data_IF_523253982708
#
_entry.id   IF_523253982708
#
_cell.length_a   1.000
_cell.length_b   1.000
_cell.length_c   1.000
_cell.angle_alpha   90.00
_cell.angle_beta   90.00
_cell.angle_gamma   90.00
#
_symmetry.space_group_name_H-M   'P 1'
#
loop_
_entity.id
_entity.type
_entity.pdbx_description
1 polymer ?
#
# COMPACT_ATOMS: atom_id res chain seq x y z
N UNK A 1 -8.49 -15.05 -17.19
CA UNK A 1 -8.26 -13.91 -17.89
C UNK A 1 -6.56 -13.58 -17.95
N UNK A 2 -6.27 -12.72 -18.75
CA UNK A 2 -4.93 -12.69 -18.54
C UNK A 2 -3.63 -11.50 -17.57
N UNK A 3 -3.19 -11.88 -16.81
CA UNK A 3 -2.28 -10.80 -15.84
C UNK A 3 -1.29 -10.41 -16.27
N UNK A 4 -1.13 -9.17 -15.89
CA UNK A 4 0.57 -8.38 -16.37
C UNK A 4 1.56 -8.52 -15.31
N UNK A 5 2.14 -9.61 -15.50
CA UNK A 5 3.15 -9.69 -14.64
C UNK A 5 4.79 -9.24 -14.86
N UNK A 6 4.67 -9.19 -16.18
CA UNK A 6 6.30 -8.67 -16.72
C UNK A 6 5.78 -7.28 -17.78
N UNK A 7 7.01 -6.26 -17.69
CA UNK A 7 6.97 -5.13 -18.18
C UNK A 7 7.92 -5.34 -18.52
N UNK A 8 8.14 -4.89 -20.63
CA UNK A 8 9.58 -4.24 -21.08
C UNK A 8 8.69 -3.12 -21.86
N UNK A 9 8.90 -2.01 -21.18
CA UNK A 9 8.69 -1.17 -21.88
C UNK A 9 9.75 0.21 -22.32
N UNK A 10 9.59 1.17 -23.50
CA UNK A 10 11.12 1.66 -24.00
C UNK A 10 10.18 2.61 -23.91
N UNK A 11 10.20 3.83 -23.38
CA UNK A 11 9.70 5.52 -23.32
C UNK A 11 10.56 5.93 -23.88
N UNK A 12 10.34 7.09 -24.38
CA UNK A 12 11.12 8.21 -25.23
C UNK A 12 11.33 9.08 -23.56
N UNK A 13 12.75 9.42 -23.47
CA UNK A 13 13.44 9.73 -22.38
C UNK A 13 13.96 9.05 -21.20
N UNK A 14 13.46 7.25 -21.67
CA UNK A 14 13.99 6.45 -20.42
C UNK A 14 15.58 6.77 -20.05
N UNK A 15 15.86 6.87 -18.74
CA UNK A 15 17.01 6.65 -18.08
C UNK A 15 17.30 5.36 -17.77
N UNK A 16 16.39 4.90 -16.86
CA UNK A 16 16.59 3.38 -16.25
C UNK A 16 14.84 2.25 -16.24
N UNK A 17 15.09 1.30 -16.05
CA UNK A 17 14.08 0.89 -14.80
C UNK A 17 14.47 0.20 -13.93
N UNK A 18 13.33 0.17 -12.80
CA UNK A 18 13.69 -0.84 -11.36
C UNK A 18 12.12 -1.89 -11.76
N UNK A 19 12.31 -3.12 -11.56
CA UNK A 19 11.06 -4.21 -11.16
C UNK A 19 11.09 -4.24 -9.75
N UNK A 20 10.20 -3.62 -9.29
CA UNK A 20 9.51 -4.29 -8.09
C UNK A 20 9.10 -5.39 -7.49
N UNK A 21 8.54 -5.66 -6.57
CA UNK A 21 7.82 -7.15 -6.30
C UNK A 21 6.18 -7.17 -6.88
N UNK A 22 5.84 -6.09 -6.78
CA UNK A 22 4.54 -5.58 -7.50
C UNK A 22 4.57 -4.21 -8.73
N UNK A 23 5.76 -3.70 -8.65
CA UNK A 23 5.32 -2.19 -9.56
C UNK A 23 6.72 -2.32 -10.05
N UNK A 24 6.47 -1.50 -11.23
CA UNK A 24 7.62 -1.55 -12.27
C UNK A 24 7.70 0.10 -12.59
N UNK A 25 9.08 0.62 -12.02
CA UNK A 25 9.39 2.31 -12.16
C UNK A 25 10.46 2.32 -13.01
N UNK A 26 9.96 3.17 -14.26
CA UNK A 26 10.57 3.68 -15.16
C UNK A 26 10.90 4.86 -14.95
N UNK A 27 12.15 5.78 -15.05
CA UNK A 27 12.78 6.61 -14.66
C UNK A 27 12.89 7.55 -16.05
N UNK A 28 11.96 8.39 -16.45
CA UNK A 28 12.27 9.68 -17.34
C UNK A 28 12.93 10.66 -16.90
N UNK A 29 13.72 10.59 -17.82
CA UNK A 29 14.69 12.16 -17.47
C UNK A 29 15.36 12.12 -16.00
N UNK A 30 15.07 13.36 -15.53
CA UNK A 30 15.75 13.58 -14.06
C UNK A 30 14.38 13.75 -12.96
N UNK A 31 13.40 14.17 -13.62
CA UNK A 31 12.16 15.04 -13.18
C UNK A 31 10.86 14.14 -12.94
N UNK A 32 10.49 12.61 -13.81
CA UNK A 32 9.70 12.35 -14.01
C UNK A 32 9.63 10.86 -13.37
N UNK A 33 8.97 9.81 -13.29
CA UNK A 33 8.73 8.69 -12.98
C UNK A 33 7.38 8.37 -13.80
N UNK A 34 7.28 7.02 -14.34
CA UNK A 34 6.04 6.22 -15.07
C UNK A 34 6.38 5.04 -13.77
N UNK A 35 5.37 4.89 -12.91
CA UNK A 35 4.87 3.57 -12.16
C UNK A 35 3.87 2.85 -12.82
N UNK A 36 4.14 1.30 -13.11
CA UNK A 36 3.66 0.62 -13.98
C UNK A 36 2.68 -0.63 -12.37
N UNK A 37 1.31 -0.31 -12.02
CA UNK A 37 1.47 -1.47 -11.05
C UNK A 37 0.97 -2.67 -11.68
N UNK A 38 1.61 -3.13 -11.25
CA UNK A 38 1.10 -5.00 -12.36
C UNK A 38 0.57 -6.00 -11.31
N UNK A 39 -0.05 -6.92 -11.85
CA UNK A 39 -1.06 -8.02 -11.30
C UNK A 39 -0.19 -8.84 -10.11
N UNK A 40 0.79 -8.62 -10.56
CA UNK A 40 1.87 -9.13 -9.59
C UNK A 40 1.74 -9.52 -7.93
N UNK A 41 1.21 -10.32 -7.14
CA UNK A 41 1.16 -10.30 -5.90
C UNK A 41 2.11 -10.54 -4.64
N UNK A 42 2.52 -9.83 -3.74
CA UNK A 42 3.94 -10.57 -3.00
C UNK A 42 3.13 -11.09 -1.56
N UNK A 43 3.84 -12.12 -0.87
CA UNK A 43 3.66 -12.20 0.25
C UNK A 43 4.80 -12.44 1.37
N UNK A 44 4.92 -12.70 2.35
CA UNK A 44 6.20 -12.93 3.31
C UNK A 44 7.40 -12.70 2.63
N UNK A 45 7.30 -11.45 1.40
CA UNK A 45 8.45 -11.06 0.81
C UNK A 45 8.74 -11.86 -0.81
N UNK A 46 8.07 -13.14 -0.94
CA UNK A 46 8.17 -13.78 -2.07
C UNK A 46 6.79 -12.85 -3.10
N UNK A 47 7.34 -12.96 -4.15
CA UNK A 47 6.52 -12.67 -5.50
C UNK A 47 5.90 -14.11 -5.79
N UNK A 48 4.29 -14.44 -5.78
CA UNK A 48 3.84 -15.26 -5.76
C UNK A 48 3.80 -15.69 -7.75
N UNK A 49 3.99 -16.74 -7.67
CA UNK A 49 4.09 -17.22 -9.65
C UNK A 49 2.52 -16.49 -10.51
N UNK A 50 1.91 -16.38 -9.60
CA UNK A 50 0.35 -16.40 -10.85
C UNK A 50 0.42 -14.78 -10.03
N UNK A 51 -0.53 -14.41 -11.54
CA UNK A 51 -0.37 -12.76 -11.78
C UNK A 51 -2.16 -13.04 -11.02
N UNK A 52 -2.64 -11.86 -10.04
CA UNK A 52 -3.98 -11.69 -9.78
C UNK A 52 -4.66 -10.92 -10.62
N UNK A 53 -5.88 -11.19 -11.70
CA UNK A 53 -6.22 -10.34 -12.68
C UNK A 53 -7.09 -9.38 -12.09
N UNK A 54 -6.80 -7.82 -12.81
CA UNK A 54 -7.14 -6.67 -12.45
C UNK A 54 -6.69 -5.58 -11.00
N UNK A 55 -5.65 -6.87 -10.16
CA UNK A 55 -4.78 -6.36 -9.17
C UNK A 55 -4.25 -4.93 -9.26
N UNK A 56 -3.59 -4.91 -10.43
CA UNK A 56 -2.64 -3.39 -10.94
C UNK A 56 -3.61 -2.74 -10.82
N UNK A 57 -4.24 -2.50 -12.08
CA UNK A 57 -5.69 -1.52 -12.25
C UNK A 57 -6.01 -0.79 -11.04
N UNK A 58 -6.72 -1.98 -10.29
CA UNK A 58 -7.23 -1.67 -8.52
C UNK A 58 -6.49 -0.90 -7.93
N UNK A 59 -5.00 -1.16 -7.75
CA UNK A 59 -4.01 -0.34 -6.46
C UNK A 59 -3.52 0.60 -7.27
N UNK A 60 -3.74 1.39 -8.73
CA UNK A 60 -3.49 2.04 -9.54
C UNK A 60 -4.56 3.40 -9.38
N UNK A 61 -5.68 2.56 -9.37
CA UNK A 61 -6.76 3.40 -9.53
C UNK A 61 -7.03 4.18 -7.76
N UNK A 62 -6.94 3.25 -6.76
CA UNK A 62 -7.23 3.37 -5.30
C UNK A 62 -6.08 4.77 -4.86
N UNK A 63 -5.28 3.96 -5.34
CA UNK A 63 -3.93 5.11 -5.19
C UNK A 63 -3.94 6.96 -5.65
N UNK A 64 -4.44 7.00 -7.13
CA UNK A 64 -4.78 7.58 -7.67
C UNK A 64 -5.62 8.59 -6.98
N UNK A 65 -6.76 7.92 -6.98
CA UNK A 65 -7.91 8.63 -6.37
C UNK A 65 -7.71 8.95 -5.09
N UNK A 66 -6.81 8.64 -4.50
CA UNK A 66 -6.76 8.96 -2.88
C UNK A 66 -5.82 9.79 -2.45
N UNK A 67 -4.58 10.06 -3.16
CA UNK A 67 -3.90 11.14 -3.29
C UNK A 67 -4.45 12.32 -4.20
N UNK A 68 -5.39 12.33 -5.19
CA UNK A 68 -6.22 13.94 -5.48
C UNK A 68 -6.98 14.39 -4.01
N UNK A 69 -7.73 12.98 -3.21
CA UNK A 69 -8.76 13.72 -2.37
C UNK A 69 -7.94 14.06 -1.29
N UNK A 70 -6.96 13.59 -0.95
CA UNK A 70 -5.57 14.51 0.26
C UNK A 70 -4.60 15.19 -0.32
N UNK A 71 -4.87 15.86 -1.45
CA UNK A 71 -3.86 17.06 -1.81
C UNK A 71 -3.79 17.98 -1.08
N UNK A 72 -4.93 18.70 -0.69
CA UNK A 72 -5.13 19.50 0.17
C UNK A 72 -4.51 19.86 1.42
N UNK A 73 -3.59 18.54 1.98
CA UNK A 73 -3.40 18.32 3.26
C UNK A 73 -2.00 18.06 2.87
N UNK A 74 -0.90 17.42 1.96
CA UNK A 74 0.66 17.35 1.40
C UNK A 74 1.06 17.29 -0.17
N UNK A 75 1.53 17.81 -0.40
CA UNK A 75 1.88 17.49 -1.73
C UNK A 75 2.26 16.70 -2.16
N UNK A 76 2.03 15.62 -3.08
CA UNK A 76 1.63 14.51 -3.70
C UNK A 76 2.89 14.50 -4.74
N UNK A 77 3.69 13.26 -5.05
CA UNK A 77 4.10 12.57 -6.56
C UNK A 77 3.47 12.50 -7.64
N UNK A 78 2.08 12.45 -7.60
CA UNK A 78 1.36 12.18 -8.70
C UNK A 78 1.12 13.37 -9.70
N UNK A 79 1.30 13.23 -11.27
CA UNK A 79 1.10 14.21 -11.69
C UNK A 79 -0.11 13.84 -12.65
N UNK A 80 -0.51 12.71 -13.60
CA UNK A 80 -1.41 12.14 -14.28
C UNK A 80 -1.49 10.92 -13.98
N UNK A 81 -2.67 10.25 -14.08
CA UNK A 81 -3.19 8.32 -14.98
C UNK A 81 -3.28 8.46 -15.92
N UNK A 82 -2.45 8.19 -16.91
CA UNK A 82 -2.56 8.23 -18.51
C UNK A 82 -3.37 6.29 -18.76
N UNK A 83 -2.98 5.72 -17.80
CA UNK A 83 -3.35 4.69 -17.86
C UNK A 83 -4.18 4.37 -16.90
N UNK A 84 -5.30 2.96 -16.75
CA UNK A 84 -5.73 2.64 -15.36
C UNK A 84 -4.69 2.34 -14.15
N UNK A 85 -3.87 1.62 -15.05
CA UNK A 85 -2.44 0.90 -14.51
C UNK A 85 -1.49 1.38 -14.06
N UNK A 86 -1.29 2.98 -14.46
CA UNK A 86 -0.39 3.70 -14.58
C UNK A 86 -0.40 4.94 -13.65
N UNK A 87 0.54 5.49 -13.15
CA UNK A 87 0.74 6.97 -12.80
C UNK A 87 2.21 7.68 -13.01
N UNK A 88 2.09 8.66 -13.79
CA UNK A 88 3.10 9.48 -13.83
C UNK A 88 3.30 10.38 -12.77
N UNK A 89 4.56 10.36 -12.55
CA UNK A 89 4.51 11.42 -11.29
C UNK A 89 6.31 12.15 -11.18
N UNK A 90 6.44 13.37 -10.28
CA UNK A 90 7.40 13.65 -9.56
C UNK A 90 8.50 12.72 -9.09
N UNK A 91 9.96 12.77 -9.89
CA UNK A 91 11.26 11.85 -8.50
C UNK A 91 11.39 12.88 -7.94
N UNK A 92 11.11 12.04 -6.40
CA UNK A 92 11.25 12.81 -5.41
C UNK A 92 12.69 11.56 -4.41
N UNK A 93 13.13 12.27 -3.76
CA UNK A 93 14.81 11.34 -2.90
C UNK A 93 13.51 10.88 -1.57
N UNK A 94 13.29 9.28 -1.75
CA UNK A 94 12.65 9.32 -1.05
C UNK A 94 13.12 9.05 0.38
N UNK A 95 12.79 8.96 1.37
CA UNK A 95 13.33 8.71 2.56
C UNK A 95 13.53 6.89 2.90
N UNK A 96 14.35 7.26 3.95
CA UNK A 96 14.59 5.84 4.26
C UNK A 96 13.43 4.96 5.21
N UNK A 97 12.52 5.62 5.88
CA UNK A 97 11.32 5.48 6.64
C UNK A 97 9.98 4.86 5.81
N UNK A 98 9.17 4.25 6.69
CA UNK A 98 8.47 4.23 6.42
C UNK A 98 6.94 4.12 7.34
N UNK A 99 6.07 5.60 7.20
CA UNK A 99 5.24 5.92 8.61
C UNK A 99 4.01 4.81 8.58
N UNK A 100 3.81 4.53 9.44
CA UNK A 100 3.07 3.27 9.49
C UNK A 100 1.92 3.63 10.54
N UNK A 101 0.65 3.83 10.42
CA UNK A 101 0.02 4.63 11.91
C UNK A 101 -1.24 3.46 11.43
N UNK A 102 -1.63 3.48 12.96
CA UNK A 102 -2.58 2.30 13.31
C UNK A 102 -3.85 3.05 14.22
N UNK A 103 -5.09 2.77 14.11
CA UNK A 103 -5.98 3.17 14.98
C UNK A 103 -6.61 1.63 15.08
N UNK A 104 -6.32 0.67 15.48
CA UNK A 104 -6.40 -0.45 15.98
C UNK A 104 -5.26 -1.56 16.46
N UNK A 105 -5.68 -2.28 17.30
CA UNK A 105 -4.47 -3.40 17.90
C UNK A 105 -4.78 -4.73 16.73
N UNK A 106 -3.92 -4.48 15.96
CA UNK A 106 -4.39 -6.29 15.35
C UNK A 106 -2.95 -6.33 14.30
N UNK A 107 -2.90 -7.50 13.48
CA UNK A 107 -1.82 -7.47 12.65
C UNK A 107 -0.48 -7.99 13.67
N UNK A 108 0.92 -7.21 12.91
CA UNK A 108 2.18 -7.89 13.52
C UNK A 108 2.00 -6.93 15.28
N UNK A 109 1.36 -5.70 15.37
CA UNK A 109 1.54 -5.28 17.04
C UNK A 109 0.77 -5.77 17.42
N UNK A 110 -0.56 -6.36 17.07
CA UNK A 110 -1.31 -7.42 18.34
C UNK A 110 -0.13 -8.15 18.33
N UNK A 111 0.30 -9.68 17.54
CA UNK A 111 1.70 -10.07 17.73
C UNK A 111 2.70 -9.95 18.77
N UNK A 112 3.32 -8.87 18.47
CA UNK A 112 4.00 -8.20 19.59
C UNK A 112 3.47 -8.31 20.86
N UNK A 113 2.38 -7.43 20.92
CA UNK A 113 1.56 -6.84 22.12
C UNK A 113 1.39 -8.45 23.15
N UNK A 114 0.88 -9.75 22.19
CA UNK A 114 0.63 -10.94 22.54
C UNK A 114 1.58 -11.77 23.62
N UNK A 115 3.09 -11.39 23.13
CA UNK A 115 3.92 -11.38 23.22
C UNK A 115 4.64 -10.57 24.34
N UNK A 116 4.06 -10.19 24.50
CA UNK A 116 4.02 -9.23 26.14
C UNK A 116 4.84 -7.89 26.05
N UNK A 117 4.61 -6.92 24.60
CA UNK A 117 5.42 -5.87 24.30
C UNK A 117 4.48 -5.14 24.66
N UNK A 118 4.99 -3.92 25.43
CA UNK A 118 4.27 -2.67 25.81
C UNK A 118 5.00 -1.39 25.17
N UNK A 119 5.74 -1.65 24.30
CA UNK A 119 6.10 -0.37 24.04
C UNK A 119 6.46 -0.70 22.79
N UNK A 120 6.08 -0.31 21.56
CA UNK A 120 5.99 -0.05 20.24
C UNK A 120 6.52 1.06 19.64
N UNK A 121 7.84 1.11 19.20
CA UNK A 121 8.51 2.10 18.26
C UNK A 121 8.43 3.33 19.26
N UNK A 122 8.74 3.20 20.36
CA UNK A 122 8.69 3.98 21.73
C UNK A 122 7.49 4.66 22.29
N UNK A 123 6.48 4.25 21.45
CA UNK A 123 5.45 4.16 21.71
C UNK A 123 4.63 3.34 22.69
N UNK A 124 4.37 4.33 24.19
CA UNK A 124 3.22 2.82 25.29
C UNK A 124 2.17 2.51 25.05
N UNK A 125 1.77 1.47 24.95
CA UNK A 125 0.86 0.85 24.53
C UNK A 125 -0.29 0.49 25.66
N UNK A 126 -1.18 0.71 26.14
CA UNK A 126 -2.15 0.32 27.42
C UNK A 126 -2.19 -0.82 27.35
N UNK A 127 -2.36 -1.30 29.03
CA UNK A 127 -2.41 -2.61 29.42
C UNK A 127 -3.78 -3.10 29.57
N UNK A 128 -4.28 -4.45 28.87
CA UNK A 128 -5.25 -5.03 29.12
C UNK A 128 -5.92 -5.27 27.78
N UNK A 129 -5.33 -4.70 27.02
CA UNK A 129 -5.38 -4.25 25.18
C UNK A 129 -6.03 -5.91 24.61
N UNK A 130 -7.03 -6.11 24.16
CA UNK A 130 -7.61 -7.08 22.91
C UNK A 130 -7.39 -7.07 21.36
N UNK A 131 -7.48 -8.22 21.21
CA UNK A 131 -7.33 -8.25 19.36
C UNK A 131 -8.28 -7.38 19.03
N UNK A 132 -8.17 -7.32 17.85
CA UNK A 132 -9.00 -5.19 17.64
C UNK A 132 -9.77 -4.31 18.16
N UNK A 133 -8.65 -4.22 19.19
CA UNK A 133 -9.27 -3.00 19.75
C UNK A 133 -8.97 -1.58 19.48
N UNK A 134 -9.86 -0.31 19.10
CA UNK A 134 -9.65 0.25 19.13
C UNK A 134 -8.28 0.97 20.02
N UNK A 135 -7.01 1.78 19.84
CA UNK A 135 -6.25 2.87 20.34
C UNK A 135 -7.16 3.91 20.89
N UNK A 136 -6.85 4.73 21.93
CA UNK A 136 -7.90 5.97 22.38
C UNK A 136 -7.17 7.07 21.00
N UNK A 137 -5.94 7.15 20.89
CA UNK A 137 -5.80 7.57 19.64
C UNK A 137 -4.52 6.51 18.82
N UNK A 138 -5.04 7.10 17.58
CA UNK A 138 -3.92 6.56 16.58
C UNK A 138 -2.70 6.92 16.99
N UNK A 139 -1.76 5.44 16.70
CA UNK A 139 -0.43 5.18 17.15
C UNK A 139 0.83 5.67 16.17
N UNK A 140 1.58 6.27 15.69
CA UNK A 140 2.69 5.98 14.46
C UNK A 140 3.69 4.93 15.18
N UNK A 141 3.78 4.62 14.17
CA UNK A 141 4.54 2.73 14.47
C UNK A 141 5.64 3.10 13.22
N UNK A 142 6.99 3.81 13.16
CA UNK A 142 7.47 3.89 11.92
C UNK A 142 8.65 2.29 11.92
N UNK A 143 8.88 2.61 10.10
CA UNK A 143 10.03 1.17 10.34
C UNK A 143 10.94 1.71 9.22
N UNK A 144 12.10 1.16 9.34
CA UNK A 144 13.12 1.14 8.15
C UNK A 144 12.82 0.15 6.96
N UNK A 145 13.18 0.88 5.98
CA UNK A 145 12.35 0.85 4.63
C UNK A 145 14.35 -0.01 3.98
N UNK A 146 14.44 -1.11 3.99
CA UNK A 146 15.36 -2.00 4.19
C UNK A 146 15.43 -2.24 2.13
N UNK A 147 16.98 -2.19 2.05
CA UNK A 147 17.46 -2.52 0.70
C UNK A 147 17.31 -4.01 0.29
N UNK A 148 17.70 -4.63 1.76
CA UNK A 148 17.74 -5.99 1.89
C UNK A 148 17.28 -6.26 2.83
N UNK A 149 17.06 -7.75 3.02
CA UNK A 149 16.21 -7.98 4.23
C UNK A 149 14.89 -7.54 4.76
N UNK A 150 14.27 -7.50 5.80
CA UNK A 150 12.94 -7.09 6.42
C UNK A 150 12.99 -5.26 7.33
N UNK A 151 12.27 -4.85 6.58
CA UNK A 151 11.77 -3.62 7.63
C UNK A 151 11.53 -3.98 9.09
N UNK A 152 12.45 -2.96 9.99
CA UNK A 152 12.50 -3.34 11.16
C UNK A 152 11.54 -1.89 11.98
N UNK A 153 10.74 -2.50 12.68
CA UNK A 153 10.45 -1.11 13.92
C UNK A 153 11.36 -0.20 14.24
N UNK A 154 11.07 1.01 14.36
CA UNK A 154 11.88 1.77 14.28
C UNK A 154 11.44 3.06 15.76
N UNK A 155 11.90 3.33 16.61
CA UNK A 155 11.44 4.84 16.99
C UNK A 155 12.12 5.97 16.78
N UNK A 156 10.83 7.14 16.80
CA UNK A 156 11.38 8.47 16.22
C UNK A 156 12.63 8.82 16.72
N UNK A 157 13.30 9.00 18.37
CA UNK A 157 14.39 9.62 18.46
C UNK A 157 15.56 8.17 17.81
N UNK A 158 14.98 7.31 17.09
CA UNK A 158 16.15 6.49 16.85
C UNK A 158 16.60 6.54 15.13
N UNK A 159 15.16 6.88 14.33
CA UNK A 159 15.65 7.57 13.22
C UNK A 159 16.34 9.08 12.67
N UNK A 160 16.48 10.00 14.26
CA UNK A 160 16.56 11.17 14.21
C UNK A 160 18.01 10.71 14.35
N UNK A 161 18.51 9.61 15.64
CA UNK A 161 19.88 9.75 15.98
C UNK A 161 20.77 8.83 15.17
N UNK A 162 20.00 8.12 14.03
CA UNK A 162 20.76 7.80 13.05
C UNK A 162 20.64 8.54 11.81
N UNK A 163 20.46 9.79 12.08
CA UNK A 163 20.30 10.60 10.38
C UNK A 163 19.71 10.46 9.45
N UNK A 164 18.34 9.39 9.26
CA UNK A 164 17.61 8.79 8.14
C UNK A 164 16.91 9.67 7.69
N UNK A 165 16.81 10.99 8.84
CA UNK A 165 15.34 11.64 8.91
C UNK A 165 15.57 12.97 9.56
N UNK A 166 15.86 14.24 9.07
CA UNK A 166 15.85 15.34 9.57
C UNK A 166 14.81 15.37 10.86
N UNK A 167 15.12 16.30 12.38
CA UNK A 167 13.70 16.34 13.42
C UNK A 167 12.96 17.18 12.65
N UNK A 168 12.74 18.28 11.74
CA UNK A 168 11.82 18.99 10.86
C UNK A 168 11.47 17.99 10.22
N UNK A 169 11.85 17.37 8.83
CA UNK A 169 11.29 16.04 8.31
C UNK A 169 10.41 15.16 8.59
N UNK A 170 11.01 14.82 9.72
CA UNK A 170 10.03 14.09 10.63
C UNK A 170 8.90 14.45 11.14
N UNK A 171 8.96 15.44 11.78
CA UNK A 171 7.67 16.41 12.50
C UNK A 171 6.86 16.69 11.60
N UNK A 172 7.01 16.84 10.05
CA UNK A 172 6.17 16.87 8.86
C UNK A 172 5.86 15.56 8.38
N UNK A 173 6.06 15.24 8.54
CA UNK A 173 5.91 13.43 8.06
C UNK A 173 4.83 13.04 9.16
N UNK A 174 4.99 13.44 10.65
CA UNK A 174 3.97 12.41 11.13
C UNK A 174 3.04 13.74 10.65
N UNK A 175 2.95 14.38 11.12
CA UNK A 175 1.60 15.96 10.78
C UNK A 175 0.70 14.84 9.40
N UNK A 176 1.62 15.14 8.31
CA UNK A 176 0.90 14.78 7.22
C UNK A 176 0.09 13.09 7.69
N UNK A 177 1.06 12.36 8.51
CA UNK A 177 0.56 10.84 8.58
C UNK A 177 -0.92 10.86 9.75
N UNK A 178 -0.73 11.75 10.28
CA UNK A 178 -2.56 11.75 10.99
C UNK A 178 -3.17 12.81 10.38
N UNK A 179 -3.26 13.57 9.69
CA UNK A 179 -4.09 14.21 9.20
C UNK A 179 -4.69 13.31 7.59
N UNK A 180 -3.67 12.63 6.98
CA UNK A 180 -3.93 11.69 6.32
C UNK A 180 -4.85 10.58 6.02
N UNK A 181 -4.63 9.82 7.90
CA UNK A 181 -4.93 9.11 8.13
C UNK A 181 -6.44 9.65 8.75
N UNK A 182 -6.70 10.58 9.14
CA UNK A 182 -8.25 11.08 10.07
C UNK A 182 -8.67 11.65 8.56
N UNK A 183 -8.10 12.02 7.38
CA UNK A 183 -9.09 12.06 6.29
C UNK A 183 -9.95 10.90 5.77
N UNK A 184 -8.95 10.01 5.44
CA UNK A 184 -9.52 8.35 5.08
C UNK A 184 -9.89 7.70 5.56
N UNK A 185 -10.20 8.09 7.46
CA UNK A 185 -10.74 7.07 8.13
C UNK A 185 -12.35 7.82 7.90
N UNK A 186 -12.51 9.24 7.73
CA UNK A 186 -14.18 10.01 6.96
C UNK A 186 -14.44 9.16 5.96
N UNK A 187 -13.88 9.14 4.97
CA UNK A 187 -13.95 8.56 3.83
C UNK A 187 -14.46 7.40 3.69
N UNK A 188 -13.55 5.90 4.80
CA UNK A 188 -14.13 4.95 4.81
C UNK A 188 -15.22 5.06 5.61
N UNK A 189 -15.20 5.62 6.32
CA UNK A 189 -16.47 5.21 7.33
C UNK A 189 -18.01 5.75 6.70
N UNK A 190 -17.71 6.51 5.32
CA UNK A 190 -19.00 7.18 4.47
C UNK A 190 -19.81 5.96 3.56
N UNK A 191 -18.57 4.85 4.05
CA UNK A 191 -18.31 3.50 2.95
C UNK A 191 -18.62 2.35 3.59
N UNK A 192 -18.98 2.68 4.75
CA UNK A 192 -19.47 1.58 5.98
C UNK A 192 -17.68 0.76 6.32
N UNK A 193 -17.17 1.45 5.72
CA UNK A 193 -15.59 0.68 6.17
C UNK A 193 -15.08 1.55 7.77
N UNK A 194 -14.17 0.95 8.34
CA UNK A 194 -13.14 1.04 9.35
C UNK A 194 -12.02 1.43 8.98
N UNK A 195 -11.20 2.33 8.68
CA UNK A 195 -9.45 2.22 8.20
C UNK A 195 -8.48 1.91 9.37
N UNK A 196 -7.94 0.85 9.52
CA UNK A 196 -7.59 0.03 10.72
C UNK A 196 -5.87 0.58 10.74
N UNK A 197 -5.15 0.20 10.00
CA UNK A 197 -3.73 0.70 9.91
C UNK A 197 -3.43 1.38 8.17
N UNK A 198 -2.17 1.67 8.08
CA UNK A 198 -1.64 1.99 7.12
C UNK A 198 -0.37 2.35 6.51
N UNK A 199 0.32 2.52 5.75
CA UNK A 199 1.68 2.56 5.55
C UNK A 199 1.92 3.68 4.71
N UNK A 200 2.29 4.80 5.05
CA UNK A 200 2.95 5.70 3.78
C UNK A 200 4.27 6.14 3.66
N UNK A 201 4.61 6.30 2.82
CA UNK A 201 5.84 6.78 1.92
C UNK A 201 6.05 8.24 1.53
N UNK A 202 7.16 8.60 2.43
CA UNK A 202 7.50 10.59 2.27
C UNK A 202 9.15 10.43 1.10
N UNK A 203 9.31 11.24 0.20
CA UNK A 203 10.08 11.85 -0.01
C UNK A 203 10.45 13.41 -0.72
N UNK A 204 11.63 13.76 -0.02
CA UNK A 204 11.92 15.26 -0.37
C UNK A 204 12.24 15.96 -2.17
N UNK A 205 11.74 16.67 -2.35
CA UNK A 205 12.12 17.53 -3.26
C UNK A 205 11.86 19.30 -3.11
N UNK A 206 12.82 20.08 -3.94
CA UNK A 206 13.04 20.83 -4.05
C UNK A 206 12.81 21.41 -2.26
N UNK A 207 13.75 20.64 -1.67
CA UNK A 207 13.13 21.03 -0.17
C UNK A 207 12.15 20.72 0.95
N UNK A 208 10.97 20.36 -0.38
CA UNK A 208 9.84 20.01 0.76
C UNK A 208 9.25 18.78 0.58
N UNK A 209 8.75 18.25 1.55
CA UNK A 209 8.03 17.01 2.19
C UNK A 209 7.00 16.31 1.56
N UNK A 210 6.93 15.23 0.32
CA UNK A 210 6.48 15.05 -0.31
C UNK A 210 5.51 13.53 -0.35
N UNK A 211 4.43 13.19 0.04
CA UNK A 211 3.71 12.06 -0.31
C UNK A 211 4.31 11.06 -1.45
N UNK A 212 4.86 10.14 -1.27
CA UNK A 212 5.18 9.31 -3.04
C UNK A 212 4.72 7.62 -2.44
N UNK A 213 4.98 6.95 -3.74
CA UNK A 213 3.86 5.46 -3.75
C UNK A 213 3.10 5.86 -3.57
N UNK A 214 2.23 4.33 -3.53
CA UNK A 214 0.66 4.45 -3.05
C UNK A 214 0.55 4.62 -2.02
N UNK A 215 -0.91 4.89 -1.72
CA UNK A 215 -2.14 4.75 -0.92
C UNK A 215 -3.25 4.03 -0.71
N UNK A 216 -3.57 3.71 0.51
CA UNK A 216 -4.54 3.42 0.83
C UNK A 216 -5.21 2.31 -0.04
N UNK A 217 -4.52 1.33 -1.08
CA UNK A 217 -4.80 0.29 -1.50
C UNK A 217 -5.01 -0.97 -0.56
N UNK A 218 -5.54 -2.02 -1.11
CA UNK A 218 -5.41 -3.53 -0.52
C UNK A 218 -3.74 -4.01 0.05
N UNK A 219 -2.83 -3.33 -0.06
CA UNK A 219 -1.59 -3.92 -0.34
C UNK A 219 -0.92 -2.65 1.26
N UNK A 220 -1.32 -2.19 1.00
CA UNK A 220 -0.43 -0.96 1.95
C UNK A 220 -1.61 -0.34 3.53
N UNK A 221 -2.85 -0.72 2.76
CA UNK A 221 -4.12 -0.59 4.17
C UNK A 221 -4.66 -1.76 4.47
N UNK A 222 -5.44 -1.48 5.94
CA UNK A 222 -6.38 -2.62 6.17
C UNK A 222 -7.14 -2.12 6.54
N UNK A 223 -8.74 -2.79 5.61
CA UNK A 223 -9.80 -2.47 6.58
C UNK A 223 -10.57 -3.05 6.55
N UNK A 224 -11.74 -3.03 7.74
CA UNK A 224 -12.52 -3.62 8.82
C UNK A 224 -14.11 -3.06 7.64
N UNK A 225 -15.04 -4.24 7.54
CA UNK A 225 -16.52 -3.71 7.75
C UNK A 225 -16.82 -2.91 9.29
N UNK A 226 -17.30 -1.89 8.92
CA UNK A 226 -18.32 -1.20 10.40
C UNK A 226 -18.83 -2.01 10.46
N UNK A 227 -20.48 -2.97 9.52
CA UNK A 227 -21.01 -2.95 10.09
C UNK A 227 -20.39 -4.94 10.77
N UNK A 228 -21.37 -5.27 12.05
CA UNK A 228 -20.64 -6.08 12.74
C UNK A 228 -19.33 -5.91 14.14
N UNK A 229 -18.80 -4.94 13.50
CA UNK A 229 -17.18 -4.99 14.04
C UNK A 229 -17.80 -4.98 15.84
N UNK A 230 -18.35 -4.21 16.41
CA UNK A 230 -17.91 -4.27 17.97
C UNK A 230 -19.08 -5.42 17.91
N UNK A 231 -19.79 -6.24 17.28
CA UNK A 231 -20.47 -7.51 18.14
C UNK A 231 -19.47 -8.64 18.12
N UNK A 232 -18.34 -8.70 17.05
CA UNK A 232 -17.79 -9.50 16.76
C UNK A 232 -16.60 -9.07 17.73
N UNK A 233 -15.93 -7.95 18.28
CA UNK A 233 -14.96 -7.46 18.63
C UNK A 233 -15.62 -8.04 20.47
N UNK A 234 -16.60 -7.83 20.78
CA UNK A 234 -17.27 -8.03 21.87
C UNK A 234 -17.29 -9.20 21.97
N UNK A 235 -17.50 -10.14 21.28
CA UNK A 235 -17.71 -11.65 21.61
C UNK A 235 -16.07 -12.65 21.04
N UNK A 236 -15.06 -11.57 20.85
CA UNK A 236 -13.43 -11.94 20.49
C UNK A 236 -13.57 -12.74 18.89
N UNK A 237 -14.58 -12.72 18.03
CA UNK A 237 -14.45 -13.23 16.87
C UNK A 237 -13.73 -12.48 15.85
N UNK A 238 -13.18 -12.81 15.11
CA UNK A 238 -12.11 -12.78 13.65
C UNK A 238 -13.46 -11.36 12.95
N UNK A 239 -12.26 -10.42 12.30
CA UNK A 239 -12.99 -9.05 12.06
C UNK A 239 -13.32 -9.33 10.72
N UNK A 240 -14.34 -8.88 9.69
CA UNK A 240 -14.59 -9.13 8.36
C UNK A 240 -13.78 -7.68 8.17
N UNK A 241 -12.19 -8.19 6.81
CA UNK A 241 -11.65 -7.22 6.19
C UNK A 241 -11.27 -7.80 5.21
N UNK A 242 -11.15 -6.49 4.28
CA UNK A 242 -10.86 -6.23 2.85
C UNK A 242 -9.22 -5.43 2.90
N UNK A 243 -8.13 -6.51 2.75
CA UNK A 243 -6.52 -6.38 2.68
C UNK A 243 -6.07 -7.29 2.00
N UNK A 244 -4.78 -7.44 1.95
CA UNK A 244 -3.88 -8.73 1.33
C UNK A 244 -3.94 -9.79 2.96
N UNK A 245 -4.66 -9.37 4.03
CA UNK A 245 -4.21 -10.26 5.04
C UNK A 245 -4.26 -11.50 4.66
N UNK A 246 -5.84 -12.17 3.58
CA UNK A 246 -6.28 -13.06 3.42
C UNK A 246 -5.24 -13.84 2.75
N UNK A 247 -4.70 -13.50 1.49
CA UNK A 247 -3.82 -14.04 1.54
C UNK A 247 -2.71 -14.83 1.77
N UNK A 248 -2.73 -13.70 2.99
CA UNK A 248 -1.22 -14.13 3.83
C UNK A 248 -1.90 -15.47 4.75
N UNK A 249 -2.86 -15.12 5.07
CA UNK A 249 -3.73 -16.03 5.99
C UNK A 249 -3.71 -17.52 5.30
N UNK A 250 -4.22 -17.86 3.76
CA UNK A 250 -4.67 -18.88 2.99
C UNK A 250 -3.36 -19.12 2.71
N UNK A 251 -1.89 -18.44 2.62
CA UNK A 251 -0.63 -19.10 2.63
C UNK A 251 -0.54 -20.12 4.03
N UNK A 252 -0.76 -19.71 5.14
CA UNK A 252 -0.27 -20.41 6.47
C UNK A 252 -1.02 -21.49 6.69
N UNK A 253 -2.39 -21.20 6.13
CA UNK A 253 -3.45 -22.59 5.79
C UNK A 253 -2.43 -23.87 5.17
N UNK A 254 -2.12 -23.11 3.90
CA UNK A 254 -1.36 -24.21 3.35
C UNK A 254 0.61 -24.92 3.59
N UNK A 255 0.90 -23.95 4.54
CA UNK A 255 1.84 -24.54 5.48
C UNK A 255 2.90 -23.54 4.72
N UNK A 256 2.39 -22.26 4.34
CA UNK A 256 4.08 -21.87 3.79
C UNK A 256 3.86 -19.93 4.69
N UNK A 257 4.88 -20.03 5.10
CA UNK A 257 5.28 -18.41 5.48
C UNK A 257 6.73 -17.92 4.94
N UNK A 258 7.11 -18.88 3.94
CA UNK A 258 8.73 -18.36 3.31
C UNK A 258 9.97 -18.67 4.49
N UNK A 259 9.50 -20.29 4.86
CA UNK A 259 10.40 -20.50 5.91
C UNK A 259 11.43 -21.71 4.94
N UNK A 260 12.84 -21.82 5.69
CA UNK A 260 13.21 -22.92 4.93
C UNK A 260 12.51 -24.59 5.18
N UNK A 261 12.62 -25.30 3.83
CA UNK A 261 12.09 -26.11 3.40
C UNK A 261 10.45 -26.48 3.10
N UNK A 262 9.68 -25.17 2.99
CA UNK A 262 8.62 -25.15 2.96
C UNK A 262 8.45 -24.81 1.20
N UNK A 263 7.23 -25.24 0.53
CA UNK A 263 6.91 -25.32 -0.88
C UNK A 263 5.70 -24.60 -0.59
N UNK A 264 5.54 -23.32 -1.82
CA UNK A 264 4.49 -22.54 -2.25
C UNK A 264 3.86 -23.33 -2.80
N UNK A 265 2.85 -23.02 -2.27
CA UNK A 265 0.96 -24.29 -2.84
C UNK A 265 1.06 -23.81 -3.68
N UNK A 266 0.02 -24.25 -5.16
CA UNK A 266 -0.31 -24.21 -6.30
C UNK A 266 -1.34 -23.20 -5.85
N UNK A 267 -1.13 -21.94 -7.39
CA UNK A 267 -2.55 -20.78 -6.93
C UNK A 267 -3.21 -20.88 -7.78
N UNK A 268 -4.34 -21.97 -8.03
CA UNK A 268 -5.34 -22.35 -9.14
C UNK A 268 -5.95 -20.84 -9.47
N UNK A 269 -6.45 -21.35 -10.38
CA UNK A 269 -7.19 -20.21 -11.90
C UNK A 269 -8.45 -19.82 -10.58
N UNK A 270 -9.42 -20.64 -10.06
CA UNK A 270 -10.42 -20.26 -9.42
C UNK A 270 -9.76 -19.30 -7.78
N UNK A 271 -8.74 -19.95 -7.30
CA UNK A 271 -8.63 -18.98 -6.40
C UNK A 271 -7.73 -17.82 -6.50
N UNK A 272 -7.44 -17.37 -7.63
CA UNK A 272 -6.51 -16.00 -8.43
C UNK A 272 -7.91 -15.05 -8.28
N UNK A 273 -8.60 -15.60 -9.09
CA UNK A 273 -10.42 -14.79 -9.34
C UNK A 273 -10.52 -14.77 -7.85
N UNK A 274 -10.84 -15.28 -6.95
CA UNK A 274 -11.75 -14.94 -5.32
C UNK A 274 -10.57 -13.91 -5.05
N UNK A 275 -9.49 -13.63 -5.19
CA UNK A 275 -8.53 -12.74 -4.61
C UNK A 275 -8.84 -11.46 -6.16
N UNK A 276 -8.97 -11.89 -6.75
CA UNK A 276 -9.25 -10.27 -7.91
C UNK A 276 -10.31 -9.96 -7.27
N UNK A 277 -11.67 -10.40 -7.01
CA UNK A 277 -13.33 -10.39 -6.63
C UNK A 277 -12.98 -8.95 -5.25
N UNK A 278 -12.10 -9.94 -4.53
CA UNK A 278 -12.21 -9.01 -3.00
C UNK A 278 -11.32 -7.84 -3.57
N UNK A 279 -9.85 -7.81 -4.18
CA UNK A 279 -9.59 -6.40 -4.86
C UNK A 279 -10.84 -5.30 -5.13
N UNK A 280 -10.84 -5.84 -6.19
CA UNK A 280 -12.59 -4.84 -6.85
C UNK A 280 -13.58 -4.75 -5.50
N UNK A 281 -13.87 -5.58 -4.83
CA UNK A 281 -14.88 -5.41 -3.50
C UNK A 281 -14.49 -3.87 -3.08
N UNK A 282 -13.01 -4.11 -2.32
CA UNK A 282 -12.46 -2.65 -1.91
C UNK A 282 -12.59 -1.48 -2.91
N UNK A 283 -12.12 -1.58 -4.08
CA UNK A 283 -12.25 -0.33 -5.05
C UNK A 283 -13.81 -0.19 -4.93
N UNK A 284 -14.47 -0.78 -5.35
CA UNK A 284 -15.91 -0.26 -5.31
C UNK A 284 -16.20 -0.03 -4.14
N UNK A 285 -16.29 -0.30 -2.87
CA UNK A 285 -16.56 0.27 -1.50
C UNK A 285 -15.99 1.45 -1.03
N UNK A 286 -14.66 1.81 -1.17
CA UNK A 286 -14.00 2.62 -0.82
C UNK A 286 -13.77 4.31 -1.75
N UNK A 287 -14.23 3.49 -2.90
CA UNK A 287 -13.94 4.51 -4.34
C UNK A 287 -15.81 5.01 -4.55
N UNK A 288 -16.75 4.22 -4.01
CA UNK A 288 -18.53 4.23 -4.47
C UNK A 288 -18.49 4.25 -5.85
N UNK A 289 -17.85 3.78 -6.58
CA UNK A 289 -17.82 3.74 -7.99
C UNK A 289 -17.66 2.26 -8.30
N UNK A 290 -18.63 2.03 -9.52
CA UNK A 290 -18.62 0.01 -10.38
C UNK A 290 -16.80 0.45 -10.95
N UNK A 291 -16.39 -0.61 -10.39
CA UNK A 291 -14.89 -1.55 -11.32
C UNK A 291 -15.29 -1.45 -12.93
N UNK A 292 -14.77 -1.00 -13.67
CA UNK A 292 -14.71 -1.02 -15.27
C UNK A 292 -13.67 -2.48 -15.63
N UNK A 293 -14.00 -3.07 -15.72
CA UNK A 293 -13.29 -4.51 -16.24
C UNK A 293 -13.00 -4.44 -17.91
N UNK A 294 -13.84 -3.78 -18.62
CA UNK A 294 -13.24 -3.03 -19.91
C UNK A 294 -11.85 -2.80 -19.88
N UNK A 295 -11.27 -2.18 -19.22
CA UNK A 295 -10.22 -1.77 -19.17
C UNK A 295 -8.87 -2.59 -19.38
N UNK A 296 -9.14 -3.96 -18.99
CA UNK A 296 -8.09 -5.19 -19.37
C UNK A 296 -8.77 -5.76 -20.99
N UNK A 297 -9.21 -5.24 -21.48
CA UNK A 297 -9.78 -6.22 -22.58
C UNK A 297 -8.45 -5.64 -24.31
N UNK A 298 -8.04 -7.23 -24.23
CA UNK A 298 -7.16 -6.93 -25.38
C UNK A 298 -5.99 -7.10 -24.76
N UNK A 299 -4.71 -6.27 -25.48
CA UNK A 299 -3.37 -6.42 -25.13
C UNK A 299 -2.76 -5.15 -24.30
N UNK A 300 -2.86 -5.37 -23.00
CA UNK A 300 -3.09 -4.53 -21.86
C UNK A 300 -1.47 -3.81 -21.98
N UNK A 301 -0.23 -4.91 -22.50
CA UNK A 301 1.16 -4.16 -22.37
C UNK A 301 0.81 -3.05 -23.68
N UNK A 302 0.45 -3.62 -24.50
CA UNK A 302 0.30 -2.49 -25.80
C UNK A 302 -0.84 -1.90 -25.83
N UNK A 303 -1.96 -1.19 -24.94
CA UNK A 303 -2.36 -0.03 -24.22
C UNK A 303 -1.51 0.87 -23.44
N UNK A 304 -1.20 0.17 -22.43
CA UNK A 304 -0.57 0.93 -21.89
C UNK A 304 0.95 1.91 -22.78
N UNK A 305 2.04 1.08 -23.14
CA UNK A 305 2.67 2.04 -23.97
C UNK A 305 2.61 2.79 -24.66
N UNK A 306 1.21 2.72 -25.10
CA UNK A 306 0.64 3.38 -26.36
C UNK A 306 0.44 5.17 -25.22
N UNK A 307 -0.44 4.73 -24.46
CA UNK A 307 -1.39 5.68 -23.03
C UNK A 307 -0.45 6.69 -22.78
N UNK A 308 0.76 5.68 -22.07
CA UNK A 308 2.16 6.63 -21.19
C UNK A 308 3.27 7.25 -22.64
N UNK A 309 3.08 6.45 -23.97
CA UNK A 309 3.92 7.56 -24.73
C UNK A 309 3.53 8.53 -25.35
N UNK A 310 2.01 8.82 -25.32
CA UNK A 310 1.33 9.67 -26.23
C UNK A 310 1.04 10.83 -24.97
N UNK A 311 0.80 10.31 -23.62
CA UNK A 311 1.28 11.90 -22.39
C UNK A 311 2.39 11.89 -22.29
N UNK A 312 3.51 11.55 -22.86
CA UNK A 312 4.83 12.28 -22.15
C UNK A 312 5.18 12.79 -23.75
N UNK A 313 4.70 12.78 -24.44
CA UNK A 313 5.03 13.48 -25.85
C UNK A 313 4.44 15.28 -25.88
N UNK A 314 3.20 15.08 -24.82
CA UNK A 314 2.37 16.27 -24.67
C UNK A 314 3.45 16.92 -23.86
N UNK A 315 4.28 16.73 -23.09
CA UNK A 315 5.78 17.74 -21.76
C UNK A 315 6.34 17.13 -22.76
N UNK A 316 6.51 18.52 -23.43
CA UNK A 316 8.02 18.96 -24.25
C UNK A 316 8.69 20.01 -23.41
#
# INVERSE_FOLDING_TARGET
MKALTTTDFHFNGQKSVYHGKVRDVYNINDDLMVMVATDRISAFDVVLPKGIPFKGQVLNQIAAKMLDQTSDICPNWKLATPDPMVTVGLKCEGFRVEMIIRGILTGSAWREYKAGCRELCGVKLPEGMRENERFPEPIVTPTTKADEGHDMNISREEIIRQGLVSEEDYAVMEDYTRRLFARVQEIAARHGLILVDTKYEFGKRDGKVYLIDEIHTPDSSRYFYADGYEEKFAKGEPQRQLSKEFVRQWLIEHGFMNEPGQTLPEITDAYAESVSERYIELYEHITGEKFDKAAEEGDIAARIERNVSQFLATRK
#
